data_IF_106240456086
#
_entry.id   IF_106240456086
#
_cell.length_a   1.000
_cell.length_b   1.000
_cell.length_c   1.000
_cell.angle_alpha   90.00
_cell.angle_beta   90.00
_cell.angle_gamma   90.00
#
_symmetry.space_group_name_H-M   'P 1'
#
loop_
_entity.id
_entity.type
_entity.pdbx_description
1 polymer ?
#
# COMPACT_ATOMS: atom_id res chain seq x y z
N UNK A 1 -46.65 4.96 -30.89
CA UNK A 1 -45.52 6.16 -31.05
C UNK A 1 -44.82 5.99 -29.36
N UNK A 2 -44.20 4.56 -29.12
CA UNK A 2 -43.39 4.17 -28.08
C UNK A 2 -42.42 5.07 -27.72
N UNK A 3 -42.06 5.37 -26.80
CA UNK A 3 -40.60 5.89 -26.18
C UNK A 3 -40.40 4.92 -25.54
N UNK A 4 -39.42 3.97 -25.92
CA UNK A 4 -39.13 2.96 -24.58
C UNK A 4 -37.94 3.69 -23.85
N UNK A 5 -37.97 4.04 -22.67
CA UNK A 5 -36.98 4.59 -21.68
C UNK A 5 -36.08 3.56 -21.91
N UNK A 6 -34.48 3.86 -22.50
CA UNK A 6 -33.27 2.92 -21.87
C UNK A 6 -32.89 3.73 -21.07
N UNK A 7 -33.20 2.70 -19.55
CA UNK A 7 -32.36 2.89 -18.15
C UNK A 7 -30.90 1.91 -18.88
N UNK A 8 -30.44 2.82 -18.78
CA UNK A 8 -29.08 2.50 -18.80
C UNK A 8 -28.15 2.36 -16.93
N UNK A 9 -28.79 1.47 -16.61
CA UNK A 9 -27.89 1.31 -15.16
C UNK A 9 -26.75 1.16 -15.85
N UNK A 10 -25.84 1.98 -14.79
CA UNK A 10 -24.35 2.24 -14.97
C UNK A 10 -24.53 1.62 -13.81
N UNK A 11 -23.44 0.30 -13.99
CA UNK A 11 -22.96 -0.41 -12.95
C UNK A 11 -21.87 0.33 -12.79
N UNK A 12 -21.48 1.16 -11.33
CA UNK A 12 -20.70 1.51 -10.90
C UNK A 12 -19.48 0.31 -10.86
N UNK A 13 -18.55 0.98 -11.60
CA UNK A 13 -17.38 0.02 -11.88
C UNK A 13 -16.37 0.41 -10.25
N UNK A 14 -16.26 -0.17 -9.32
CA UNK A 14 -15.77 -0.34 -8.47
C UNK A 14 -14.34 -0.02 -8.62
N UNK A 15 -13.51 1.18 -8.58
CA UNK A 15 -12.28 1.73 -8.56
C UNK A 15 -10.91 0.25 -7.70
N UNK A 16 -10.44 0.11 -7.93
CA UNK A 16 -9.52 -0.78 -7.21
C UNK A 16 -8.77 0.67 -5.89
N UNK A 17 -8.70 -0.36 -4.68
CA UNK A 17 -8.52 0.53 -3.12
C UNK A 17 -7.47 -0.05 -3.16
N UNK A 18 -6.72 0.88 -3.76
CA UNK A 18 -4.78 0.54 -3.04
C UNK A 18 -4.61 1.26 -1.74
N UNK A 19 -5.25 2.53 -1.73
CA UNK A 19 -4.80 3.42 -0.75
C UNK A 19 -5.34 2.45 0.55
N UNK A 20 -6.57 2.35 0.28
CA UNK A 20 -7.50 1.30 1.81
C UNK A 20 -6.35 0.34 2.40
N UNK A 21 -5.85 -0.94 1.06
CA UNK A 21 -5.21 -2.11 1.22
C UNK A 21 -3.96 -1.79 2.17
N UNK A 22 -3.20 -0.44 1.53
CA UNK A 22 -1.80 -0.27 2.11
C UNK A 22 -2.01 0.39 3.54
N UNK A 23 -2.84 1.35 4.00
CA UNK A 23 -3.12 2.06 5.47
C UNK A 23 -3.33 1.05 6.07
N UNK A 24 -4.14 -0.03 5.56
CA UNK A 24 -4.54 -1.38 6.69
C UNK A 24 -3.49 -1.71 6.57
N UNK A 25 -2.68 -2.74 5.91
CA UNK A 25 -1.14 -3.13 6.48
C UNK A 25 -0.30 -2.27 6.86
N UNK A 26 -0.13 -1.05 6.79
CA UNK A 26 0.94 -0.43 7.55
C UNK A 26 -0.07 0.08 8.92
N UNK A 27 -1.34 -0.28 9.26
CA UNK A 27 -2.14 0.20 10.44
C UNK A 27 -1.52 -1.32 11.58
N UNK A 28 -1.61 -2.26 10.83
CA UNK A 28 -1.57 -3.32 11.44
C UNK A 28 -0.10 -4.21 11.76
N UNK A 29 0.64 -3.48 10.50
CA UNK A 29 1.61 -4.53 10.07
C UNK A 29 3.10 -3.70 10.14
N UNK A 30 3.11 -2.46 10.76
CA UNK A 30 3.85 -1.20 10.51
C UNK A 30 5.50 -1.86 10.68
N UNK A 31 5.92 -2.53 12.14
CA UNK A 31 7.21 -3.05 12.43
C UNK A 31 7.90 -4.45 11.11
N UNK A 32 6.96 -4.67 10.59
CA UNK A 32 6.89 -5.71 9.64
C UNK A 32 7.46 -4.99 8.13
N UNK A 33 6.44 -3.80 7.86
CA UNK A 33 6.69 -3.00 6.84
C UNK A 33 7.74 -2.60 6.69
N UNK A 34 8.31 -1.50 8.00
CA UNK A 34 9.70 -0.84 8.37
C UNK A 34 10.79 -2.13 8.06
N UNK A 35 10.63 -3.26 9.20
CA UNK A 35 12.27 -3.85 8.03
C UNK A 35 12.43 -4.46 7.02
N UNK A 36 11.10 -4.64 6.73
CA UNK A 36 11.45 -5.50 5.20
C UNK A 36 11.44 -4.15 4.27
N UNK A 37 11.04 -2.85 4.30
CA UNK A 37 11.29 -1.46 3.11
C UNK A 37 12.30 -0.77 3.76
N UNK A 38 12.61 -0.60 5.29
CA UNK A 38 13.74 0.45 5.66
C UNK A 38 14.54 -0.23 7.05
N UNK A 39 15.26 -1.37 6.45
CA UNK A 39 15.70 -1.92 8.13
C UNK A 39 16.73 -1.19 8.59
N UNK A 40 17.62 -0.48 8.01
CA UNK A 40 18.28 0.35 8.80
C UNK A 40 17.64 1.46 9.84
N UNK A 41 16.39 1.58 9.68
CA UNK A 41 15.84 2.69 10.44
C UNK A 41 14.73 1.86 11.02
N UNK A 42 14.30 0.82 11.04
CA UNK A 42 13.71 0.19 11.69
C UNK A 42 14.16 -0.64 12.51
N UNK A 43 15.69 -0.73 13.02
CA UNK A 43 16.76 -1.40 13.76
C UNK A 43 17.00 -0.62 14.95
N UNK A 44 16.33 0.96 14.78
CA UNK A 44 16.62 2.25 15.67
C UNK A 44 15.34 2.29 16.43
N UNK A 45 14.28 1.76 15.98
CA UNK A 45 12.98 1.52 16.31
C UNK A 45 13.09 1.17 17.99
N UNK A 46 12.48 1.25 18.87
CA UNK A 46 12.22 0.64 20.39
C UNK A 46 10.60 0.40 19.41
N UNK A 47 10.01 -0.62 19.00
CA UNK A 47 9.56 -1.76 18.92
C UNK A 47 8.93 -2.48 19.84
N UNK A 48 8.87 -1.90 21.59
CA UNK A 48 8.42 -2.30 22.63
C UNK A 48 7.29 -1.54 22.94
N UNK A 49 7.48 -0.05 22.43
CA UNK A 49 6.39 0.99 22.20
C UNK A 49 5.49 1.15 21.58
N UNK A 50 4.43 1.30 21.32
CA UNK A 50 3.66 0.98 20.33
C UNK A 50 3.53 2.62 19.44
N UNK A 51 3.63 2.71 18.19
CA UNK A 51 3.72 3.81 17.61
C UNK A 51 2.44 4.61 17.80
N UNK A 52 2.61 5.80 17.64
CA UNK A 52 1.26 6.57 18.23
C UNK A 52 1.34 7.29 16.32
N UNK A 53 -0.34 7.13 16.32
CA UNK A 53 -1.08 7.58 14.90
C UNK A 53 -0.97 8.97 14.90
N UNK A 54 -0.67 9.54 13.94
CA UNK A 54 -1.19 11.26 13.66
C UNK A 54 -1.71 11.50 12.18
N UNK A 55 -2.53 10.80 12.05
CA UNK A 55 -3.10 10.83 10.54
C UNK A 55 -3.85 12.32 10.11
N UNK A 56 -4.52 12.67 11.57
CA UNK A 56 -5.31 14.26 11.52
C UNK A 56 -4.43 15.21 11.03
N UNK A 57 -3.49 14.94 11.55
CA UNK A 57 -2.40 16.03 11.34
C UNK A 57 -1.38 16.17 9.90
N UNK A 58 -1.06 14.88 9.32
CA UNK A 58 -0.66 15.14 7.96
C UNK A 58 -1.84 15.60 6.93
N UNK A 59 -3.34 15.34 7.80
CA UNK A 59 -4.57 15.70 6.92
C UNK A 59 -4.15 17.09 6.78
N UNK A 60 -4.25 17.93 7.60
CA UNK A 60 -4.05 19.36 7.27
C UNK A 60 -2.90 20.24 6.37
N UNK A 61 -2.32 19.57 6.41
CA UNK A 61 -0.54 19.85 6.06
C UNK A 61 -1.02 19.55 4.07
N UNK A 62 -1.19 17.82 4.18
CA UNK A 62 -2.09 18.03 2.81
C UNK A 62 -2.96 18.91 1.79
N UNK A 63 -4.23 19.20 3.07
CA UNK A 63 -4.78 20.38 2.49
C UNK A 63 -4.12 21.52 2.08
N UNK A 64 -3.22 21.92 3.14
CA UNK A 64 -2.38 23.42 2.54
C UNK A 64 -1.66 23.17 1.60
N UNK A 65 -1.48 21.96 0.96
CA UNK A 65 -0.49 21.94 -0.29
C UNK A 65 -0.98 21.75 -1.23
N UNK A 66 -2.92 21.84 -1.40
CA UNK A 66 -3.23 21.86 -2.43
C UNK A 66 -3.59 20.78 -3.14
N UNK A 67 -3.03 19.73 -2.86
CA UNK A 67 -3.11 18.49 -3.00
C UNK A 67 -4.51 17.65 -2.50
N UNK A 68 -5.49 17.62 -3.30
CA UNK A 68 -6.50 17.19 -3.08
C UNK A 68 -6.54 15.69 -2.66
N UNK A 69 -5.65 14.77 -3.88
CA UNK A 69 -5.47 13.20 -3.93
C UNK A 69 -4.13 12.84 -3.61
N UNK A 70 -3.55 13.11 -2.11
CA UNK A 70 -2.40 12.18 -1.98
C UNK A 70 -2.60 10.78 -1.83
N UNK A 71 -2.20 9.50 -2.69
CA UNK A 71 -2.17 8.37 -2.23
C UNK A 71 -1.25 7.97 -0.94
N UNK A 72 -1.33 7.22 -0.13
CA UNK A 72 -1.29 6.90 1.21
C UNK A 72 -0.13 7.19 1.81
N UNK A 73 -0.69 8.25 2.31
CA UNK A 73 0.23 9.24 3.66
C UNK A 73 0.40 8.42 5.11
N UNK A 74 0.51 8.34 5.94
CA UNK A 74 0.84 8.12 7.18
C UNK A 74 1.60 8.62 8.03
N UNK A 75 1.40 9.48 9.13
CA UNK A 75 2.30 9.99 9.89
C UNK A 75 2.27 8.90 11.35
N UNK A 76 3.09 8.80 12.10
CA UNK A 76 3.35 8.14 13.10
C UNK A 76 4.88 8.60 13.49
N UNK A 77 4.54 8.21 15.59
CA UNK A 77 5.67 8.92 16.00
C UNK A 77 6.56 7.59 16.85
N UNK A 78 7.39 7.37 16.76
CA UNK A 78 8.31 6.13 17.71
C UNK A 78 9.18 6.54 18.29
N UNK A 79 9.33 5.74 19.33
CA UNK A 79 10.44 5.96 20.43
C UNK A 79 11.73 5.15 20.13
N UNK A 80 12.69 5.88 19.71
CA UNK A 80 14.57 5.12 19.53
C UNK A 80 15.40 4.28 20.36
N UNK A 81 15.90 3.36 20.49
CA UNK A 81 16.33 2.61 21.21
C UNK A 81 17.66 3.34 21.78
N UNK A 82 18.29 4.29 21.67
CA UNK A 82 19.62 4.95 22.18
C UNK A 82 18.85 6.07 22.86
N UNK A 83 17.42 6.69 23.11
CA UNK A 83 17.21 7.80 23.94
C UNK A 83 16.50 7.63 24.21
N UNK A 84 16.93 8.48 26.19
CA UNK A 84 15.47 8.22 27.22
C UNK A 84 14.67 9.15 26.71
N UNK A 85 13.29 9.04 26.16
CA UNK A 85 12.66 10.09 25.74
C UNK A 85 12.60 10.15 24.68
N UNK A 86 13.80 9.91 23.75
CA UNK A 86 13.59 10.55 22.13
C UNK A 86 12.48 9.86 21.46
N UNK A 87 11.94 10.73 20.56
CA UNK A 87 10.72 10.44 19.79
C UNK A 87 10.87 10.94 18.82
N UNK A 88 11.04 10.56 16.89
CA UNK A 88 10.85 10.70 16.30
C UNK A 88 9.76 10.60 15.04
N UNK A 89 9.12 11.45 14.77
CA UNK A 89 8.02 11.27 13.60
C UNK A 89 8.77 10.95 12.12
N UNK A 90 7.78 9.86 11.73
CA UNK A 90 7.93 9.20 10.44
C UNK A 90 6.85 9.25 9.67
N UNK A 91 7.18 10.13 8.57
CA UNK A 91 5.89 10.62 7.46
C UNK A 91 6.52 9.24 6.68
N UNK A 92 5.60 8.34 6.12
CA UNK A 92 5.74 7.29 5.12
C UNK A 92 5.07 7.83 3.91
N UNK A 93 5.22 7.74 3.23
CA UNK A 93 4.90 8.36 1.57
C UNK A 93 4.25 6.73 0.84
N UNK A 94 3.29 6.58 0.90
CA UNK A 94 3.21 5.04 -1.07
C UNK A 94 2.73 5.63 -2.36
N UNK A 95 3.66 5.87 -2.98
CA UNK A 95 3.33 6.07 -4.21
C UNK A 95 3.17 5.36 -5.44
N UNK A 96 2.05 5.18 -5.96
CA UNK A 96 1.83 3.94 -7.18
C UNK A 96 2.17 4.79 -8.06
N UNK A 97 1.52 5.86 -8.61
CA UNK A 97 2.20 6.41 -9.77
C UNK A 97 3.08 7.30 -10.13
N UNK A 98 3.99 7.89 -11.32
CA UNK A 98 4.58 8.44 -11.74
C UNK A 98 4.26 10.15 -11.36
N UNK A 99 5.28 10.82 -10.52
CA UNK A 99 4.73 12.75 -10.11
C UNK A 99 6.55 12.90 -10.88
N UNK A 100 5.95 14.20 -11.41
CA UNK A 100 7.81 14.83 -12.04
C UNK A 100 8.61 15.58 -11.24
N UNK A 101 7.17 16.29 -10.01
CA UNK A 101 7.70 17.18 -9.15
C UNK A 101 7.71 16.54 -7.69
N UNK A 102 7.39 14.86 -7.52
CA UNK A 102 7.46 14.09 -6.29
C UNK A 102 8.35 14.73 -5.46
N UNK A 103 9.51 15.08 -5.81
CA UNK A 103 10.69 15.18 -4.68
C UNK A 103 10.13 16.60 -4.06
N UNK A 104 9.89 17.42 -4.71
CA UNK A 104 9.91 18.58 -4.48
C UNK A 104 8.53 18.49 -2.86
N UNK A 105 7.14 18.02 -3.57
CA UNK A 105 6.21 17.64 -3.15
C UNK A 105 6.57 17.43 -1.31
N UNK A 106 7.43 16.15 -1.52
CA UNK A 106 7.78 15.43 -0.22
C UNK A 106 8.74 16.46 0.58
N UNK A 107 9.57 17.23 -0.09
CA UNK A 107 10.10 18.55 0.25
C UNK A 107 9.36 19.36 1.34
N UNK A 108 8.43 19.86 0.59
CA UNK A 108 7.39 20.95 1.15
C UNK A 108 6.49 20.23 2.24
N UNK A 109 6.17 18.99 1.90
CA UNK A 109 5.40 18.07 4.00
C UNK A 109 6.33 17.98 4.70
N UNK A 110 7.71 17.49 4.43
CA UNK A 110 8.89 17.27 5.17
C UNK A 110 8.92 18.79 5.96
N UNK A 111 9.13 20.11 5.27
CA UNK A 111 9.26 21.12 5.69
C UNK A 111 8.00 21.86 6.61
N UNK A 112 6.37 21.70 6.11
CA UNK A 112 5.12 21.74 6.46
C UNK A 112 5.40 20.67 7.62
N UNK A 113 5.54 19.37 8.17
CA UNK A 113 5.42 18.70 9.28
C UNK A 113 6.63 19.04 10.44
N UNK A 114 7.80 19.75 10.27
CA UNK A 114 8.82 20.07 10.76
C UNK A 114 8.34 21.56 11.36
N UNK A 115 7.83 22.41 10.83
CA UNK A 115 6.97 23.45 11.09
C UNK A 115 5.78 23.41 12.15
N UNK A 116 5.64 22.49 11.71
CA UNK A 116 3.91 21.93 12.79
C UNK A 116 4.61 21.56 13.98
N UNK A 117 5.36 20.41 13.99
CA UNK A 117 5.95 20.10 14.99
C UNK A 117 7.09 19.96 15.93
N UNK A 118 7.60 21.46 15.45
CA UNK A 118 8.94 22.42 16.00
C UNK A 118 10.12 20.52 16.21
N UNK A 119 10.32 19.61 15.45
CA UNK A 119 10.93 18.63 15.41
C UNK A 119 11.18 18.07 14.61
N UNK A 120 12.55 17.25 14.25
CA UNK A 120 12.81 16.41 13.12
C UNK A 120 11.72 15.44 12.92
N UNK A 121 11.51 15.26 11.70
CA UNK A 121 10.64 14.83 10.62
C UNK A 121 11.37 13.66 9.46
N UNK A 122 11.38 12.15 9.94
CA UNK A 122 11.99 11.51 8.93
C UNK A 122 10.86 10.93 7.58
N UNK A 123 11.12 11.52 6.60
CA UNK A 123 10.09 10.41 5.31
C UNK A 123 10.95 9.62 4.87
N UNK A 124 10.20 8.58 4.73
CA UNK A 124 10.34 7.36 3.52
C UNK A 124 9.01 7.21 2.98
N UNK A 125 9.77 6.65 1.61
CA UNK A 125 8.79 6.41 0.83
C UNK A 125 9.21 4.94 0.11
N UNK A 126 7.53 4.62 -0.08
CA UNK A 126 7.55 2.92 -0.75
C UNK A 126 6.83 3.60 -2.42
N UNK A 127 7.84 3.25 -3.29
CA UNK A 127 7.68 3.15 -4.39
C UNK A 127 7.22 2.09 -5.53
N UNK A 128 5.93 2.04 -5.56
CA UNK A 128 4.45 0.79 -5.99
C UNK A 128 4.37 1.18 -7.42
N UNK A 129 4.89 2.40 -8.18
CA UNK A 129 4.76 1.50 -9.77
C UNK A 129 5.79 0.95 -10.45
N UNK A 130 5.49 0.99 -12.01
CA UNK A 130 5.84 0.30 -12.26
C UNK A 130 7.27 0.35 -13.24
N UNK A 131 7.54 1.84 -13.33
CA UNK A 131 8.52 2.67 -14.12
C UNK A 131 9.74 2.11 -13.24
N UNK A 132 10.80 1.40 -14.05
CA UNK A 132 12.27 0.55 -13.48
C UNK A 132 13.34 1.96 -13.11
N UNK A 133 13.20 3.04 -14.03
CA UNK A 133 13.84 4.00 -13.58
C UNK A 133 13.72 5.15 -12.54
N UNK A 134 12.26 5.02 -12.35
CA UNK A 134 11.79 6.31 -11.67
C UNK A 134 12.18 6.37 -10.22
N UNK A 135 13.31 6.83 -9.62
CA UNK A 135 13.66 6.81 -8.67
C UNK A 135 14.29 7.89 -7.45
N UNK A 136 13.08 8.70 -7.47
CA UNK A 136 13.14 9.87 -6.75
C UNK A 136 13.52 9.81 -5.21
N UNK A 137 14.93 10.13 -4.46
CA UNK A 137 14.76 9.76 -3.22
C UNK A 137 16.08 11.30 -2.84
N UNK A 138 15.72 12.11 -3.78
CA UNK A 138 16.53 13.90 -3.16
C UNK A 138 15.91 14.96 -3.92
N UNK A 139 15.25 15.82 -3.05
CA UNK A 139 14.96 17.70 -3.79
C UNK A 139 16.75 17.83 -3.69
N UNK A 140 16.42 18.36 -4.65
CA UNK A 140 17.77 19.60 -4.79
C UNK A 140 17.45 20.60 -5.33
N UNK A 141 18.18 21.52 -5.11
CA UNK A 141 17.59 23.02 -5.28
C UNK A 141 19.16 24.21 -5.71
N UNK A 142 19.09 24.42 -6.23
CA UNK A 142 20.60 25.42 -6.35
C UNK A 142 20.19 26.52 -6.46
N UNK A 143 21.14 27.71 -6.48
CA UNK A 143 20.89 29.40 -7.22
C UNK A 143 22.01 30.09 -6.69
N UNK A 144 23.08 30.06 -7.29
CA UNK A 144 24.34 30.74 -6.56
C UNK A 144 24.87 29.87 -5.87
N UNK A 145 24.59 30.79 -4.68
CA UNK A 145 25.99 30.49 -3.17
C UNK A 145 24.14 29.68 -2.44
N UNK A 146 23.25 29.78 -2.87
CA UNK A 146 22.69 29.21 -2.02
C UNK A 146 21.81 27.76 -2.98
N UNK A 147 22.02 26.69 -1.58
CA UNK A 147 21.71 25.64 -2.62
C UNK A 147 20.88 24.62 -1.01
N UNK A 148 19.94 23.45 -1.39
CA UNK A 148 19.22 22.84 -0.62
C UNK A 148 19.72 21.36 -0.89
N UNK A 149 19.89 19.74 -0.15
CA UNK A 149 19.87 18.99 -0.81
C UNK A 149 19.07 18.03 0.50
N UNK A 150 17.66 17.84 0.15
CA UNK A 150 16.87 16.72 1.06
C UNK A 150 16.91 14.85 0.51
N UNK A 151 17.60 14.37 1.41
CA UNK A 151 18.07 13.14 0.68
C UNK A 151 16.81 12.27 1.42
N UNK A 152 15.70 11.59 1.06
CA UNK A 152 15.19 10.32 2.27
C UNK A 152 14.74 8.51 1.31
N UNK A 153 14.74 8.00 2.20
CA UNK A 153 14.75 6.23 1.78
C UNK A 153 13.90 6.53 0.89
N UNK A 154 14.42 4.73 -0.08
CA UNK A 154 12.69 4.51 -0.69
C UNK A 154 13.43 3.20 -1.00
N UNK A 155 12.18 2.64 -1.02
CA UNK A 155 12.03 1.18 -1.11
C UNK A 155 11.12 1.42 -2.62
N UNK A 156 11.59 0.50 -3.69
CA UNK A 156 11.12 0.20 -4.91
C UNK A 156 10.79 -1.41 -4.95
N UNK A 157 9.27 -1.15 -4.95
CA UNK A 157 8.45 -2.61 -4.95
C UNK A 157 8.67 -3.79 -5.54
N UNK A 158 9.24 -2.83 -6.99
CA UNK A 158 9.37 -3.47 -8.33
C UNK A 158 10.61 -4.31 -8.55
N UNK A 159 11.78 -3.63 -7.37
CA UNK A 159 13.12 -4.55 -7.13
C UNK A 159 12.68 -5.53 -6.86
N UNK A 160 12.08 -5.67 -5.19
CA UNK A 160 12.38 -6.13 -4.22
C UNK A 160 11.31 -7.58 -4.75
N UNK A 161 10.18 -7.14 -5.13
CA UNK A 161 9.54 -8.59 -5.31
C UNK A 161 9.96 -9.69 -6.49
N UNK A 162 10.76 -8.91 -7.06
CA UNK A 162 11.38 -9.88 -8.12
C UNK A 162 12.89 -10.37 -8.17
N UNK A 163 13.39 -9.90 -6.84
CA UNK A 163 15.03 -10.41 -6.30
C UNK A 163 14.98 -10.86 -4.75
N UNK A 164 15.27 -9.78 -3.74
CA UNK A 164 15.01 -10.40 -2.13
C UNK A 164 13.92 -11.01 -1.34
N UNK A 165 12.82 -10.57 -2.30
CA UNK A 165 11.67 -11.19 -1.82
C UNK A 165 10.77 -12.33 -2.40
N UNK A 166 11.55 -12.99 -3.43
CA UNK A 166 11.02 -14.12 -3.98
C UNK A 166 10.74 -15.08 -2.82
N UNK A 167 11.44 -15.69 -2.12
CA UNK A 167 10.79 -17.14 -0.89
C UNK A 167 10.26 -16.02 0.29
N UNK A 168 9.90 -15.23 0.44
CA UNK A 168 9.39 -14.55 1.35
C UNK A 168 8.03 -14.33 1.60
N UNK A 169 7.37 -15.08 2.63
CA UNK A 169 6.05 -15.21 2.50
C UNK A 169 5.49 -14.74 3.67
N UNK A 170 6.09 -13.27 4.03
CA UNK A 170 5.55 -12.86 4.78
C UNK A 170 3.98 -11.61 3.93
N UNK A 171 3.61 -11.16 5.22
CA UNK A 171 2.14 -10.69 4.76
C UNK A 171 2.71 -9.20 3.83
N UNK A 172 3.45 -8.40 4.19
CA UNK A 172 4.16 -7.21 3.39
C UNK A 172 4.34 -7.42 2.33
N UNK A 173 4.78 -8.65 1.90
CA UNK A 173 5.50 -9.20 0.79
C UNK A 173 4.40 -9.53 -0.06
N UNK A 174 3.47 -10.56 0.26
CA UNK A 174 2.19 -10.65 -0.35
C UNK A 174 1.30 -9.02 -0.92
N UNK A 175 1.12 -8.18 0.07
CA UNK A 175 0.44 -7.16 -0.74
C UNK A 175 1.56 -6.42 -1.19
N UNK A 176 2.80 -6.36 -1.32
CA UNK A 176 3.64 -5.85 -2.61
C UNK A 176 3.47 -6.65 -3.44
N UNK A 177 3.40 -8.00 -3.85
CA UNK A 177 3.10 -8.95 -4.82
C UNK A 177 2.01 -8.69 -5.68
N UNK A 178 0.89 -8.52 -4.76
CA UNK A 178 -0.35 -7.99 -5.44
C UNK A 178 -1.05 -6.92 -6.12
N UNK A 179 0.15 -5.52 -5.46
CA UNK A 179 0.03 -4.38 -6.19
C UNK A 179 1.29 -4.36 -7.04
N UNK A 180 1.69 -4.89 -7.35
CA UNK A 180 2.60 -5.14 -8.50
C UNK A 180 1.78 -5.63 -9.60
N UNK A 181 1.41 -7.33 -9.35
CA UNK A 181 0.52 -7.72 -10.34
C UNK A 181 -0.71 -6.94 -10.45
N UNK A 182 -1.47 -6.00 -9.76
CA UNK A 182 -2.74 -5.42 -9.95
C UNK A 182 -2.34 -4.26 -11.19
N UNK A 183 -1.27 -3.37 -10.70
CA UNK A 183 -0.69 -2.38 -11.77
C UNK A 183 -0.62 -3.06 -13.18
N UNK A 184 0.46 -4.04 -13.46
CA UNK A 184 0.77 -4.93 -14.38
C UNK A 184 0.02 -5.28 -15.23
N UNK A 185 -1.24 -5.67 -14.80
CA UNK A 185 -2.62 -6.52 -15.25
C UNK A 185 -3.58 -5.72 -15.85
N UNK A 186 -3.48 -3.73 -15.23
CA UNK A 186 -4.47 -3.00 -15.17
C UNK A 186 -5.20 -3.07 -16.14
N UNK A 187 -4.45 -3.17 -17.49
CA UNK A 187 -5.25 -3.35 -18.89
C UNK A 187 -6.09 -4.41 -19.54
N UNK A 188 -5.58 -5.96 -18.79
CA UNK A 188 -5.79 -6.85 -19.37
C UNK A 188 -7.02 -7.81 -18.63
N UNK A 189 -8.27 -7.68 -18.38
CA UNK A 189 -9.19 -8.50 -17.55
C UNK A 189 -8.87 -9.95 -17.30
N UNK A 190 -8.13 -10.56 -18.36
CA UNK A 190 -8.02 -12.37 -18.18
C UNK A 190 -6.30 -12.06 -17.37
N UNK A 191 -5.87 -11.58 -17.42
CA UNK A 191 -4.49 -11.95 -17.16
C UNK A 191 -4.23 -11.30 -15.56
N UNK A 192 -5.28 -10.27 -15.19
CA UNK A 192 -6.11 -10.28 -14.04
C UNK A 192 -6.53 -11.19 -13.17
N UNK A 193 -7.66 -11.86 -13.48
CA UNK A 193 -8.17 -12.85 -13.28
C UNK A 193 -6.89 -14.04 -12.77
N UNK A 194 -6.15 -14.84 -13.84
CA UNK A 194 -4.95 -15.64 -13.75
C UNK A 194 -4.33 -15.38 -12.45
N UNK A 195 -3.91 -13.71 -12.49
CA UNK A 195 -2.65 -13.23 -11.39
C UNK A 195 -3.64 -13.28 -10.09
N UNK A 196 -4.53 -13.11 -10.03
CA UNK A 196 -5.48 -12.67 -8.43
C UNK A 196 -5.78 -14.20 -8.10
N UNK A 197 -6.22 -15.20 -8.98
CA UNK A 197 -6.63 -16.76 -8.81
C UNK A 197 -5.39 -17.07 -8.33
N UNK A 198 -4.14 -16.74 -8.80
CA UNK A 198 -2.63 -17.19 -8.27
C UNK A 198 -2.24 -17.39 -7.15
N UNK A 199 -2.56 -15.68 -6.74
CA UNK A 199 -2.13 -15.06 -5.60
C UNK A 199 -3.37 -15.54 -4.26
N UNK A 200 -4.43 -15.86 -4.66
CA UNK A 200 -5.23 -16.33 -3.84
C UNK A 200 -4.85 -17.51 -3.11
N UNK A 201 -4.82 -18.59 -4.17
CA UNK A 201 -4.24 -20.07 -4.32
C UNK A 201 -3.30 -19.96 -3.32
N UNK A 202 -1.96 -19.47 -3.52
CA UNK A 202 -0.98 -19.57 -2.83
C UNK A 202 -0.95 -19.10 -1.24
N UNK A 203 -1.73 -18.61 -1.03
CA UNK A 203 -2.13 -17.94 0.44
C UNK A 203 -2.72 -19.60 1.39
N UNK A 204 -3.20 -20.64 0.94
CA UNK A 204 -3.27 -21.68 1.35
C UNK A 204 -2.26 -22.57 1.44
N UNK A 205 -1.25 -22.15 0.44
CA UNK A 205 0.14 -23.60 0.53
C UNK A 205 1.13 -22.59 1.55
N UNK A 206 1.17 -21.75 1.72
CA UNK A 206 2.12 -20.65 2.87
C UNK A 206 1.78 -21.04 4.06
N UNK A 207 0.77 -21.79 4.55
CA UNK A 207 0.73 -22.53 5.72
C UNK A 207 -0.03 -21.45 7.16
N UNK A 208 -0.48 -20.34 6.16
CA UNK A 208 -1.03 -19.17 7.45
C UNK A 208 -2.32 -20.04 7.70
N UNK A 209 -3.04 -20.12 9.14
CA UNK A 209 -3.89 -20.17 9.47
C UNK A 209 -5.48 -19.06 8.73
N UNK A 210 -6.55 -19.57 9.16
CA UNK A 210 -8.02 -19.14 8.29
C UNK A 210 -7.26 -17.65 8.62
N UNK A 211 -7.42 -17.10 9.54
CA UNK A 211 -7.43 -15.49 9.67
C UNK A 211 -6.76 -15.13 8.82
N UNK A 212 -5.43 -14.99 8.75
CA UNK A 212 -4.51 -14.80 8.04
C UNK A 212 -4.79 -14.87 6.70
N UNK A 213 -5.76 -16.06 5.74
CA UNK A 213 -5.85 -16.32 4.79
C UNK A 213 -7.18 -14.82 4.58
N UNK A 214 -8.08 -14.84 5.42
CA UNK A 214 -9.03 -13.58 5.25
C UNK A 214 -8.71 -12.75 5.05
N UNK A 215 -7.78 -11.93 6.09
CA UNK A 215 -7.00 -10.77 5.92
C UNK A 215 -6.22 -10.74 4.53
N UNK A 216 -5.64 -11.53 4.28
CA UNK A 216 -4.98 -11.10 3.40
C UNK A 216 -5.38 -11.28 1.74
N UNK A 217 -6.76 -12.26 1.92
CA UNK A 217 -7.45 -12.43 0.43
C UNK A 217 -8.65 -10.53 0.50
N UNK A 218 -9.07 -9.97 1.51
CA UNK A 218 -9.59 -8.97 1.64
C UNK A 218 -8.63 -7.19 1.32
N UNK A 219 -7.15 -7.80 0.85
CA UNK A 219 -6.60 -6.95 0.74
C UNK A 219 -6.26 -6.93 -0.72
N UNK A 220 -6.07 -8.33 -1.44
CA UNK A 220 -6.00 -8.64 -2.69
C UNK A 220 -7.37 -8.51 -3.42
N UNK A 221 -7.96 -8.46 -2.49
CA UNK A 221 -9.47 -8.25 -3.67
C UNK A 221 -9.84 -6.87 -3.51
N UNK A 222 -9.20 -5.82 -2.54
CA UNK A 222 -9.65 -4.53 -2.82
C UNK A 222 -8.56 -4.41 -3.86
N UNK A 223 -6.93 -4.59 -3.94
CA UNK A 223 -6.46 -3.92 -4.59
C UNK A 223 -6.45 -4.77 -6.17
N UNK A 224 -7.57 -5.91 -6.64
CA UNK A 224 -7.78 -6.64 -7.68
C UNK A 224 -9.04 -7.08 -8.16
N UNK A 225 -9.92 -5.27 -8.13
CA UNK A 225 -11.36 -5.51 -8.03
C UNK A 225 -11.83 -6.11 -9.73
N UNK A 226 -12.37 -6.90 -9.56
CA UNK A 226 -13.35 -7.14 -10.83
C UNK A 226 -14.62 -6.80 -11.83
N UNK A 227 -15.10 -6.69 -12.70
CA UNK A 227 -16.39 -6.57 -13.40
C UNK A 227 -17.06 -7.19 -12.44
N UNK A 228 -18.43 -7.53 -12.79
CA UNK A 228 -19.55 -8.57 -12.06
C UNK A 228 -19.71 -10.01 -12.71
N UNK A 229 -19.12 -9.92 -13.96
CA UNK A 229 -19.09 -11.42 -14.52
C UNK A 229 -18.02 -12.07 -13.92
N UNK A 230 -16.62 -11.67 -14.28
CA UNK A 230 -15.20 -12.00 -13.81
C UNK A 230 -15.50 -12.21 -12.31
N UNK A 231 -16.20 -10.93 -11.32
CA UNK A 231 -15.75 -11.57 -10.03
C UNK A 231 -17.06 -12.69 -9.41
N UNK A 232 -18.03 -13.31 -10.51
CA UNK A 232 -19.01 -14.06 -10.12
C UNK A 232 -17.96 -15.57 -10.46
N UNK A 233 -17.75 -15.70 -11.96
CA UNK A 233 -16.68 -16.39 -12.00
C UNK A 233 -15.57 -17.11 -10.98
N UNK A 234 -14.84 -16.31 -10.47
CA UNK A 234 -13.87 -16.03 -9.63
C UNK A 234 -14.12 -16.67 -8.01
N UNK A 235 -15.20 -15.93 -7.54
CA UNK A 235 -15.88 -16.83 -6.54
C UNK A 235 -16.33 -18.28 -6.84
N UNK A 236 -16.91 -18.89 -7.86
CA UNK A 236 -17.32 -20.06 -7.89
C UNK A 236 -16.00 -20.79 -7.82
N UNK A 237 -15.17 -20.26 -9.01
CA UNK A 237 -13.70 -21.28 -8.49
C UNK A 237 -12.88 -21.40 -7.55
N UNK A 238 -13.12 -20.19 -6.35
CA UNK A 238 -12.49 -20.38 -5.47
C UNK A 238 -13.30 -21.12 -4.45
N UNK A 239 -14.27 -21.14 -4.18
CA UNK A 239 -15.31 -22.25 -3.28
C UNK A 239 -14.71 -23.54 -3.62
N UNK A 240 -15.04 -23.76 -5.30
CA UNK A 240 -14.59 -25.48 -5.82
C UNK A 240 -12.92 -25.45 -4.80
N UNK A 241 -12.04 -24.80 -5.24
CA UNK A 241 -10.53 -25.20 -4.44
C UNK A 241 -10.67 -25.08 -3.52
N UNK A 242 -11.48 -24.49 -2.17
CA UNK A 242 -11.82 -24.34 -1.09
C UNK A 242 -12.10 -25.93 -0.45
N UNK A 243 -13.24 -26.50 -1.56
CA UNK A 243 -14.27 -27.52 -0.55
C UNK A 243 -12.80 -28.63 -1.39
N UNK A 244 -11.91 -28.46 -2.30
CA UNK A 244 -10.55 -29.35 -2.52
C UNK A 244 -10.11 -29.74 -1.72
N UNK A 245 -9.30 -28.74 -0.94
CA UNK A 245 -8.99 -28.36 -0.05
C UNK A 245 -9.50 -29.10 1.22
N UNK A 246 -10.70 -29.40 1.61
CA UNK A 246 -11.24 -29.86 2.78
C UNK A 246 -10.96 -28.44 4.13
N UNK A 247 -11.29 -27.29 3.39
CA UNK A 247 -10.99 -26.26 4.03
C UNK A 247 -12.42 -24.97 3.82
N UNK A 248 -13.69 -25.53 3.70
CA UNK A 248 -14.54 -24.88 3.39
C UNK A 248 -14.67 -23.79 3.90
N UNK A 249 -15.41 -22.24 3.69
CA UNK A 249 -15.51 -21.15 4.06
C UNK A 249 -14.56 -20.24 4.57
N UNK A 250 -13.22 -20.81 4.50
CA UNK A 250 -12.11 -19.83 4.62
C UNK A 250 -12.19 -18.30 4.12
N UNK A 251 -12.52 -17.90 3.16
CA UNK A 251 -13.00 -16.50 2.69
C UNK A 251 -13.98 -16.25 3.17
N UNK A 252 -15.00 -16.68 3.50
CA UNK A 252 -16.14 -16.16 4.19
C UNK A 252 -17.35 -15.10 2.87
N UNK A 253 -16.44 -16.02 1.50
CA UNK A 253 -17.45 -15.13 0.08
C UNK A 253 -18.86 -15.06 -0.06
N UNK A 254 -19.63 -16.43 0.47
CA UNK A 254 -20.96 -16.24 0.93
C UNK A 254 -21.68 -15.05 1.96
N UNK A 255 -20.52 -14.74 2.79
CA UNK A 255 -21.20 -14.17 3.58
C UNK A 255 -20.89 -12.56 3.51
N UNK A 256 -19.90 -12.35 2.63
CA UNK A 256 -19.51 -10.93 2.33
C UNK A 256 -20.37 -10.34 0.90
N UNK A 257 -20.84 -11.65 0.70
CA UNK A 257 -22.06 -11.47 -0.51
C UNK A 257 -23.53 -11.17 -0.02
N UNK A 258 -23.72 -11.08 1.64
CA UNK A 258 -24.94 -10.71 1.81
C UNK A 258 -24.95 -9.54 2.56
N UNK A 259 -23.56 -8.61 2.37
CA UNK A 259 -23.82 -7.32 3.38
C UNK A 259 -23.61 -6.45 1.96
#
# INVERSE_FOLDING_TARGET
MNQFDEHDTEVEQRSSDYDGAWKETLRFHLMESMKKCFPKIADVIDWNHEPIWLDKEISQIIGLAGHRNSEVDVLFKVHLINGVDQWILCHLEIQTSYESDFATRIDLYNAGLKWMFRQEVITLVILADLRPNWRPNVYHFELGDYGTDRRFPICKLLDRVGTDWVDDNSLVVQVARAQIAALQTASDPQARFSAKTQLVRNLYTLGYDSDKIREMFRLIDWMMRFRSDLDRRFKSELVAYEEELEMPYVTSIERLAKE
#
